data_IF_570755753407
#
_entry.id   IF_570755753407
#
_cell.length_a   1.000
_cell.length_b   1.000
_cell.length_c   1.000
_cell.angle_alpha   90.00
_cell.angle_beta   90.00
_cell.angle_gamma   90.00
#
_symmetry.space_group_name_H-M   'P 1'
#
loop_
_entity.id
_entity.type
_entity.pdbx_description
1 polymer ?
#
# COMPACT_ATOMS: atom_id res chain seq x y z
N UNK A 1 24.76 15.79 10.72
CA UNK A 1 24.00 15.37 9.50
C UNK A 1 23.29 14.75 10.17
N UNK A 2 21.95 15.75 10.18
CA UNK A 2 20.87 15.04 11.29
C UNK A 2 19.72 14.01 9.89
N UNK A 3 19.50 12.78 10.83
CA UNK A 3 18.95 11.40 9.92
C UNK A 3 17.57 12.43 9.35
N UNK A 4 17.10 12.46 7.88
CA UNK A 4 15.68 12.35 7.62
C UNK A 4 14.20 11.89 8.48
N UNK A 5 14.56 10.99 9.23
CA UNK A 5 13.79 9.67 10.08
C UNK A 5 13.94 10.66 11.19
N UNK A 6 14.32 11.39 11.76
CA UNK A 6 14.06 12.20 12.86
C UNK A 6 13.08 13.17 12.26
N UNK A 7 13.10 13.59 10.65
CA UNK A 7 12.12 14.91 10.89
C UNK A 7 10.95 14.46 10.43
N UNK A 8 10.57 13.12 10.37
CA UNK A 8 9.38 12.85 9.63
C UNK A 8 8.61 12.62 11.33
N UNK A 9 9.35 11.89 12.16
CA UNK A 9 8.86 11.42 13.44
C UNK A 9 7.81 13.12 13.94
N UNK A 10 9.56 13.79 13.79
CA UNK A 10 9.14 15.17 14.91
C UNK A 10 7.68 15.83 13.68
N UNK A 11 7.77 15.45 12.36
CA UNK A 11 6.53 15.95 11.68
C UNK A 11 5.19 15.60 12.09
N UNK A 12 4.79 14.36 12.41
CA UNK A 12 3.73 12.87 12.35
C UNK A 12 3.87 13.75 14.45
N UNK A 13 4.82 13.93 15.20
CA UNK A 13 4.22 14.36 16.39
C UNK A 13 3.64 15.94 16.43
N UNK A 14 4.12 16.53 15.57
CA UNK A 14 4.12 18.12 15.53
C UNK A 14 2.13 18.42 15.08
N UNK A 15 2.23 17.35 14.00
CA UNK A 15 0.78 17.23 13.52
C UNK A 15 -0.62 16.48 14.86
N UNK A 16 -0.13 15.67 15.53
CA UNK A 16 -0.93 15.45 16.80
C UNK A 16 -0.88 16.80 17.99
N UNK A 17 0.35 17.64 17.56
CA UNK A 17 0.13 18.47 18.62
C UNK A 17 -0.87 19.90 18.40
N UNK A 18 -0.69 19.93 16.67
CA UNK A 18 -1.59 21.33 16.24
C UNK A 18 -3.03 20.31 16.16
N UNK A 19 -3.66 19.26 15.89
CA UNK A 19 -4.97 18.73 15.72
C UNK A 19 -5.30 18.35 16.89
N UNK A 20 -6.02 18.61 17.84
CA UNK A 20 -7.07 18.53 18.85
C UNK A 20 -8.29 17.69 18.46
N UNK A 21 -8.96 16.71 19.49
CA UNK A 21 -9.78 16.00 19.05
C UNK A 21 -10.38 16.35 20.57
N UNK A 22 -12.04 17.14 20.20
CA UNK A 22 -12.78 17.32 21.53
C UNK A 22 -13.96 16.32 21.17
N UNK A 23 -13.89 15.10 22.14
CA UNK A 23 -14.93 14.52 22.61
C UNK A 23 -16.23 15.14 23.03
N UNK A 24 -16.97 14.50 22.21
CA UNK A 24 -18.60 15.01 22.53
C UNK A 24 -19.26 13.69 23.76
N UNK A 25 -19.79 14.41 24.85
CA UNK A 25 -20.49 13.91 25.49
C UNK A 25 -21.76 12.84 25.40
N UNK A 26 -21.91 11.71 26.32
CA UNK A 26 -23.18 11.96 26.42
C UNK A 26 -24.42 11.31 24.48
N UNK A 27 -23.12 10.72 24.30
CA UNK A 27 -23.78 10.61 22.62
C UNK A 27 -23.73 8.58 22.79
N UNK A 28 -24.61 7.93 22.29
CA UNK A 28 -25.18 6.99 22.08
C UNK A 28 -24.09 6.09 21.46
N UNK A 29 -23.19 5.25 21.73
CA UNK A 29 -22.11 4.74 20.79
C UNK A 29 -22.02 3.04 21.34
N UNK A 30 -22.94 2.84 21.63
CA UNK A 30 -23.27 1.30 21.59
C UNK A 30 -22.83 0.12 20.65
N UNK A 31 -23.04 0.73 19.80
CA UNK A 31 -23.21 0.25 17.89
C UNK A 31 -21.98 1.02 17.36
N UNK A 32 -21.52 0.59 16.96
CA UNK A 32 -20.20 1.78 15.96
C UNK A 32 -19.96 0.75 14.89
N UNK A 33 -20.77 1.80 13.30
CA UNK A 33 -20.39 1.21 11.92
C UNK A 33 -19.19 2.00 11.48
N UNK A 34 -18.17 1.11 11.67
CA UNK A 34 -16.76 1.81 10.25
C UNK A 34 -16.88 1.71 9.11
N UNK A 35 -17.88 1.00 8.59
CA UNK A 35 -17.87 0.34 7.14
C UNK A 35 -17.71 1.90 6.33
N UNK A 36 -17.47 1.70 5.35
CA UNK A 36 -17.74 3.41 4.83
C UNK A 36 -17.49 2.45 3.05
N UNK A 37 -17.11 3.38 1.75
CA UNK A 37 -16.84 3.15 0.39
C UNK A 37 -15.18 3.78 0.03
N UNK A 38 -14.64 2.82 -0.43
CA UNK A 38 -13.37 3.61 -1.39
C UNK A 38 -13.99 3.59 -2.96
N UNK A 39 -13.96 4.56 -3.92
CA UNK A 39 -14.21 5.19 -5.42
C UNK A 39 -14.94 3.69 -5.51
N UNK A 40 -16.59 3.66 -4.82
CA UNK A 40 -17.78 2.51 -5.12
C UNK A 40 -17.50 1.49 -4.87
N UNK A 41 -16.31 1.14 -3.88
CA UNK A 41 -15.95 -0.37 -3.17
C UNK A 41 -16.48 -0.41 -2.11
N UNK A 42 -17.28 -1.39 -1.13
CA UNK A 42 -17.56 -1.11 -0.13
C UNK A 42 -16.25 -2.11 1.08
N UNK A 43 -15.61 -1.02 2.09
CA UNK A 43 -14.71 -1.57 3.00
C UNK A 43 -15.41 -1.26 4.41
N UNK A 44 -15.50 -2.54 5.11
CA UNK A 44 -15.22 -2.48 6.46
C UNK A 44 -14.76 -1.84 7.83
N UNK A 45 -13.84 -0.82 7.23
CA UNK A 45 -13.18 0.06 7.91
C UNK A 45 -12.27 1.64 7.10
N UNK A 46 -12.39 2.53 7.26
CA UNK A 46 -11.52 3.49 6.81
C UNK A 46 -9.98 3.19 6.63
N UNK A 47 -9.61 2.05 6.56
CA UNK A 47 -7.99 1.83 6.87
C UNK A 47 -8.01 1.04 5.59
N UNK A 48 -7.18 1.35 4.99
CA UNK A 48 -6.37 0.20 3.99
C UNK A 48 -5.12 0.38 3.56
N UNK A 49 -4.41 -0.78 3.50
CA UNK A 49 -3.04 -1.17 3.12
C UNK A 49 -2.35 -0.21 2.04
N UNK A 50 -1.29 0.76 2.26
CA UNK A 50 -1.07 1.40 1.05
C UNK A 50 -0.09 0.69 0.89
N UNK A 51 0.55 1.05 -0.87
CA UNK A 51 1.56 -0.11 -1.73
C UNK A 51 2.85 0.16 -0.60
N UNK A 52 3.68 -1.22 -0.92
CA UNK A 52 4.54 -1.06 -0.25
C UNK A 52 5.44 -2.42 -0.95
N UNK A 53 6.69 -1.64 -1.64
CA UNK A 53 7.45 -2.77 -2.03
C UNK A 53 8.13 -3.99 -1.79
N UNK A 54 8.23 -5.30 -2.24
CA UNK A 54 9.25 -6.38 -1.94
C UNK A 54 8.86 -6.80 -0.45
N UNK A 55 7.70 -6.77 -0.25
CA UNK A 55 7.11 -7.65 1.23
C UNK A 55 7.44 -9.02 1.41
N UNK A 56 8.33 -9.90 0.50
CA UNK A 56 8.82 -10.89 0.43
C UNK A 56 10.24 -10.76 1.24
N UNK A 57 10.77 -9.79 1.40
CA UNK A 57 11.81 -9.41 2.26
C UNK A 57 11.67 -9.16 3.95
N UNK A 58 10.36 -9.44 4.01
CA UNK A 58 9.59 -9.38 5.43
C UNK A 58 8.66 -10.64 6.37
N UNK A 59 8.63 -11.59 5.33
CA UNK A 59 7.80 -12.51 5.37
C UNK A 59 7.76 -13.52 3.85
N UNK A 60 8.20 -15.01 3.92
CA UNK A 60 7.96 -15.71 2.62
C UNK A 60 7.12 -15.42 1.72
N UNK A 61 5.51 -15.30 2.81
CA UNK A 61 4.22 -15.38 2.19
C UNK A 61 4.17 -13.94 0.81
N UNK A 62 5.17 -12.95 1.95
CA UNK A 62 5.09 -11.37 0.88
C UNK A 62 3.72 -11.01 0.97
N UNK A 63 2.93 -10.60 -0.28
CA UNK A 63 2.27 -10.12 -0.46
C UNK A 63 0.36 -10.68 -0.88
N UNK A 64 1.28 -12.13 -0.86
CA UNK A 64 -0.22 -12.74 -1.01
C UNK A 64 -0.56 -13.15 0.25
N UNK A 65 0.19 -12.51 1.40
CA UNK A 65 -0.37 -12.65 2.82
C UNK A 65 -0.81 -11.59 3.05
N UNK A 66 -0.42 -10.49 2.73
CA UNK A 66 -1.10 -9.17 2.62
C UNK A 66 -2.80 -9.21 2.50
N UNK A 67 -2.96 -10.14 0.69
CA UNK A 67 -4.09 -9.47 0.34
C UNK A 67 -5.27 -10.83 0.72
N UNK A 68 -4.46 -11.94 1.25
CA UNK A 68 -5.65 -12.40 1.89
C UNK A 68 -5.88 -11.99 3.75
N UNK A 69 -4.97 -11.21 4.24
CA UNK A 69 -5.28 -10.69 5.62
C UNK A 69 -6.18 -9.66 5.19
N UNK A 70 -6.53 -8.47 4.07
CA UNK A 70 -7.27 -7.48 3.62
C UNK A 70 -8.38 -8.29 3.33
N UNK A 71 -8.70 -9.53 2.33
CA UNK A 71 -9.87 -9.93 2.32
C UNK A 71 -10.31 -10.57 3.66
N UNK A 72 -9.77 -10.85 4.61
CA UNK A 72 -10.37 -11.35 5.59
C UNK A 72 -11.19 -10.45 6.41
N UNK A 73 -9.75 -9.30 6.40
CA UNK A 73 -10.82 -8.00 6.94
C UNK A 73 -11.48 -7.18 5.94
N UNK A 74 -12.14 -7.35 5.11
CA UNK A 74 -13.14 -6.56 4.19
C UNK A 74 -12.88 -5.02 4.02
N UNK A 75 -11.16 -5.07 3.70
CA UNK A 75 -10.54 -3.55 3.38
C UNK A 75 -9.85 -3.65 2.10
N UNK A 76 -9.32 -2.94 1.56
CA UNK A 76 -8.20 -2.65 0.14
C UNK A 76 -6.59 -2.77 0.65
N UNK A 77 -6.21 -3.67 -0.22
CA UNK A 77 -4.99 -3.97 -0.85
C UNK A 77 -4.48 -3.29 -1.73
N UNK A 78 -3.43 -1.93 -1.82
CA UNK A 78 -2.69 -1.02 -2.47
C UNK A 78 -1.75 -2.08 -3.20
N UNK A 79 -1.36 -3.06 -3.95
CA UNK A 79 -0.34 -3.26 -5.06
C UNK A 79 0.62 -2.56 -5.47
N UNK A 80 2.29 -2.90 -4.71
CA UNK A 80 2.94 -2.35 -5.22
C UNK A 80 3.57 -2.53 -6.81
N UNK A 81 4.09 -1.65 -7.70
CA UNK A 81 4.61 -2.09 -9.02
C UNK A 81 5.88 -2.87 -9.08
N UNK A 82 6.48 -2.45 -7.46
CA UNK A 82 7.59 -3.25 -7.12
C UNK A 82 7.69 -4.47 -6.10
N UNK A 83 6.48 -4.86 -6.18
CA UNK A 83 6.10 -6.57 -5.50
C UNK A 83 6.59 -7.71 -6.05
N UNK A 84 6.96 -8.53 -4.88
CA UNK A 84 8.00 -9.87 -5.20
C UNK A 84 6.81 -11.08 -5.49
N UNK A 85 5.61 -10.60 -5.79
CA UNK A 85 4.54 -11.33 -6.09
C UNK A 85 4.02 -10.93 -7.28
N UNK A 86 3.34 -12.04 -8.54
CA UNK A 86 3.05 -10.65 -9.65
C UNK A 86 1.22 -10.46 -9.20
N UNK A 87 0.92 -9.44 -10.03
CA UNK A 87 -0.77 -9.47 -10.30
C UNK A 87 -1.19 -10.30 -10.48
N UNK A 88 -1.17 -11.34 -10.68
CA UNK A 88 -2.16 -13.23 -10.94
C UNK A 88 -1.99 -13.59 -9.67
N UNK A 89 -0.91 -13.92 -9.25
CA UNK A 89 -0.52 -14.53 -8.37
C UNK A 89 -1.34 -13.82 -6.86
N UNK A 90 -1.37 -12.70 -6.35
CA UNK A 90 -2.10 -11.35 -5.04
C UNK A 90 -3.65 -11.72 -5.73
N UNK A 91 -4.11 -11.80 -7.48
CA UNK A 91 -5.53 -11.80 -6.96
C UNK A 91 -6.07 -13.56 -6.88
N UNK A 92 -5.01 -14.18 -7.15
CA UNK A 92 -5.62 -15.82 -7.11
C UNK A 92 -5.14 -15.80 -5.72
N UNK A 93 -4.36 -15.52 -4.77
CA UNK A 93 -4.38 -15.62 -3.23
C UNK A 93 -5.79 -14.89 -2.44
N UNK A 94 -6.23 -13.94 -3.25
CA UNK A 94 -7.40 -13.30 -2.68
C UNK A 94 -8.53 -12.94 -3.60
N UNK A 95 -8.75 -14.01 -4.56
CA UNK A 95 -9.78 -13.59 -5.38
C UNK A 95 -11.40 -12.56 -5.42
N UNK A 96 -12.04 -13.10 -3.58
CA UNK A 96 -12.91 -11.60 -3.42
C UNK A 96 -12.33 -10.62 -2.58
N UNK A 97 -10.87 -10.20 -2.37
CA UNK A 97 -10.48 -9.23 -1.68
C UNK A 97 -10.69 -8.20 -2.96
N UNK A 98 -10.38 -6.83 -2.54
CA UNK A 98 -10.68 -5.48 -2.91
C UNK A 98 -9.23 -5.13 -2.48
N UNK A 99 -8.94 -4.92 -4.36
CA UNK A 99 -7.52 -4.62 -4.64
C UNK A 99 -7.54 -3.85 -5.61
N UNK A 100 -6.50 -2.60 -5.84
CA UNK A 100 -5.77 -1.38 -6.18
C UNK A 100 -4.68 -2.17 -6.95
N UNK A 101 -4.13 -1.41 -8.20
CA UNK A 101 -2.62 -1.30 -8.45
C UNK A 101 -2.07 -0.11 -8.10
N UNK A 102 -0.73 0.10 -7.54
CA UNK A 102 0.19 1.35 -7.49
C UNK A 102 1.07 1.07 -8.67
N UNK A 103 0.53 2.15 -9.46
CA UNK A 103 1.34 2.26 -11.26
C UNK A 103 2.87 3.32 -10.70
N UNK A 104 3.93 2.88 -11.45
CA UNK A 104 4.77 3.83 -11.52
C UNK A 104 4.76 3.47 -13.10
N UNK A 105 5.03 5.07 -13.82
CA UNK A 105 4.97 4.91 -15.36
C UNK A 105 6.58 4.91 -15.82
N UNK A 106 6.97 3.67 -16.33
CA UNK A 106 8.18 3.21 -16.98
C UNK A 106 8.54 3.95 -18.17
N UNK A 107 9.55 4.30 -18.69
CA UNK A 107 10.58 4.79 -19.37
C UNK A 107 9.41 4.06 -21.18
N UNK A 108 9.42 2.58 -20.88
CA UNK A 108 8.79 1.82 -22.08
C UNK A 108 7.36 1.96 -21.48
N UNK A 109 6.66 2.35 -22.26
CA UNK A 109 5.17 2.46 -22.06
C UNK A 109 4.59 0.62 -22.23
N UNK A 110 5.12 -0.10 -23.14
CA UNK A 110 4.63 -1.16 -23.37
C UNK A 110 4.18 -2.20 -22.39
N UNK A 111 5.29 -1.76 -20.98
CA UNK A 111 5.31 -2.35 -20.02
C UNK A 111 4.17 -2.03 -19.00
N UNK A 112 4.56 -0.43 -18.92
CA UNK A 112 3.17 0.15 -17.86
C UNK A 112 2.04 -0.18 -18.51
N UNK A 113 1.40 -0.18 -19.93
CA UNK A 113 0.03 -1.16 -20.73
C UNK A 113 -0.15 -2.22 -20.42
N UNK A 114 0.95 -3.06 -20.16
CA UNK A 114 1.03 -4.59 -19.98
C UNK A 114 0.23 -4.69 -18.29
N UNK A 115 0.83 -4.08 -17.42
CA UNK A 115 0.96 -3.84 -16.01
C UNK A 115 -0.77 -3.57 -15.83
N UNK A 116 -0.67 -2.68 -16.90
CA UNK A 116 -2.80 -1.95 -16.39
C UNK A 116 -3.58 -3.00 -16.65
N UNK A 117 -3.17 -3.41 -18.69
CA UNK A 117 -4.36 -4.39 -18.82
C UNK A 117 -4.45 -5.75 -17.66
N UNK A 118 -3.04 -6.02 -17.18
CA UNK A 118 -2.91 -7.42 -16.23
C UNK A 118 -3.78 -6.96 -15.02
N UNK A 119 -3.84 -5.98 -14.64
CA UNK A 119 -4.53 -5.21 -13.39
C UNK A 119 -6.03 -5.84 -13.59
N UNK A 120 -6.27 -4.89 -14.88
CA UNK A 120 -7.86 -5.38 -15.37
C UNK A 120 -8.33 -6.52 -15.74
N UNK A 121 -7.54 -7.28 -16.02
CA UNK A 121 -8.07 -8.83 -16.21
C UNK A 121 -8.08 -9.80 -15.06
N UNK A 122 -7.21 -9.10 -14.04
CA UNK A 122 -7.35 -9.41 -12.88
C UNK A 122 -8.17 -9.01 -11.60
N UNK A 123 -8.84 -8.41 -12.40
CA UNK A 123 -9.88 -7.91 -11.20
C UNK A 123 -10.12 -7.07 -10.34
N UNK A 124 -8.58 -6.26 -10.70
CA UNK A 124 -8.39 -4.98 -9.49
C UNK A 124 -9.09 -3.57 -10.11
N UNK A 125 -9.58 -2.93 -8.95
CA UNK A 125 -10.54 -1.97 -8.95
C UNK A 125 -10.36 -0.60 -9.41
N UNK A 126 -8.92 -0.30 -9.47
CA UNK A 126 -8.68 0.89 -9.77
C UNK A 126 -6.92 1.15 -9.48
N UNK A 127 -6.34 1.97 -10.19
CA UNK A 127 -4.76 2.44 -10.43
C UNK A 127 -4.47 3.64 -9.78
N UNK A 128 -4.01 3.66 -8.93
CA UNK A 128 -2.44 5.00 -8.00
C UNK A 128 -1.25 5.15 -8.57
N UNK A 129 -1.39 5.85 -9.65
CA UNK A 129 -0.15 6.07 -10.23
C UNK A 129 0.35 7.11 -9.50
N UNK A 130 1.76 6.50 -8.85
CA UNK A 130 2.44 7.72 -8.21
C UNK A 130 3.08 8.61 -8.99
N UNK A 131 3.37 9.85 -8.29
CA UNK A 131 4.22 11.00 -9.11
C UNK A 131 4.88 11.40 -8.77
N UNK A 132 5.23 11.63 -7.94
CA UNK A 132 6.60 11.73 -6.52
C UNK A 132 8.16 11.62 -6.67
N UNK A 133 7.86 10.72 -7.65
CA UNK A 133 9.01 9.32 -8.02
C UNK A 133 9.33 9.40 -8.97
N UNK A 134 10.05 10.77 -10.02
CA UNK A 134 10.91 10.59 -10.57
C UNK A 134 12.15 10.00 -10.98
N UNK A 135 12.94 9.97 -9.83
CA UNK A 135 14.21 9.55 -9.14
C UNK A 135 14.23 9.01 -7.92
N UNK A 136 14.14 8.51 -7.34
CA UNK A 136 14.44 7.62 -5.89
C UNK A 136 14.67 8.92 -5.25
N UNK A 137 13.96 8.98 -4.19
CA UNK A 137 14.77 9.50 -2.83
C UNK A 137 16.03 9.17 -2.25
N UNK A 138 16.87 10.28 -2.01
CA UNK A 138 17.99 9.55 -1.04
C UNK A 138 18.06 9.60 0.93
N UNK A 139 18.06 7.60 0.82
CA UNK A 139 17.91 7.21 1.71
C UNK A 139 19.17 6.95 2.29
N UNK A 140 19.83 7.25 3.40
CA UNK A 140 21.03 7.37 3.81
C UNK A 140 21.67 5.96 4.42
N UNK A 141 20.32 5.21 5.12
CA UNK A 141 20.81 4.21 5.12
C UNK A 141 20.77 3.04 3.99
N UNK A 142 20.21 3.23 3.21
CA UNK A 142 19.91 2.21 1.84
C UNK A 142 21.37 2.00 1.43
N UNK A 143 21.45 3.26 1.42
CA UNK A 143 23.33 3.65 0.56
C UNK A 143 24.56 3.25 1.43
N UNK A 144 24.32 3.23 2.92
CA UNK A 144 25.21 3.11 3.73
C UNK A 144 25.64 1.76 3.72
N UNK A 145 24.11 0.93 3.45
CA UNK A 145 24.08 -0.88 3.36
C UNK A 145 24.39 -1.56 2.16
N UNK A 146 24.13 -0.23 1.24
CA UNK A 146 24.38 -0.72 -0.54
C UNK A 146 23.04 -1.96 -0.68
N UNK A 147 22.06 -1.43 0.18
CA UNK A 147 20.74 -1.95 -0.21
C UNK A 147 20.56 -2.86 -1.42
N UNK A 148 20.45 -4.33 -1.72
CA UNK A 148 19.54 -4.95 -2.37
C UNK A 148 18.78 -6.28 -2.34
N UNK A 149 17.63 -6.39 -3.61
CA UNK A 149 16.51 -7.25 -3.00
C UNK A 149 17.86 -8.65 -3.03
N UNK A 150 17.46 -9.56 -1.86
CA UNK A 150 17.89 -10.74 -1.78
C UNK A 150 17.70 -11.78 -2.98
N UNK A 151 19.05 -12.29 -3.56
CA UNK A 151 18.87 -13.11 -4.81
C UNK A 151 17.82 -14.26 -5.05
N UNK A 152 17.21 -14.62 -3.80
CA UNK A 152 16.14 -15.89 -3.66
C UNK A 152 14.76 -14.99 -3.99
N UNK A 153 14.68 -13.84 -4.05
CA UNK A 153 13.73 -13.08 -4.28
C UNK A 153 13.43 -12.51 -5.58
N UNK A 154 12.28 -12.41 -6.31
CA UNK A 154 12.48 -11.67 -7.82
C UNK A 154 11.51 -10.48 -7.72
#
# INVERSE_FOLDING_TARGET
MRSHINDLQTEIQSLKERWKLYPRVLRDVSVMDLSTSVLGQKISMPVCVAATAMQRMAHPDGETATARACQAMGTGMMLSSWATSSIEEVAEAAPGGLRWLQLYVYKDREVTKSLVKRAERAGYKGIFVTVDTPFLGRRIDDVRNKFRLPPHLR
#
